data_IF_952866896286
#
_entry.id   IF_952866896286
#
_cell.length_a   1.000
_cell.length_b   1.000
_cell.length_c   1.000
_cell.angle_alpha   90.00
_cell.angle_beta   90.00
_cell.angle_gamma   90.00
#
_symmetry.space_group_name_H-M   'P 1'
#
loop_
_entity.id
_entity.type
_entity.pdbx_description
1 polymer ?
#
# COMPACT_ATOMS: atom_id res chain seq x y z
N UNK A 1 15.99 -42.53 -1.77
CA UNK A 1 14.94 -41.37 -2.27
C UNK A 1 15.69 -39.92 -2.70
N UNK A 2 16.01 -39.87 -3.81
CA UNK A 2 16.35 -38.34 -3.78
C UNK A 2 15.52 -37.33 -3.67
N UNK A 3 15.22 -36.35 -2.56
CA UNK A 3 14.02 -35.73 -2.51
C UNK A 3 14.59 -34.53 -4.16
N UNK A 4 13.53 -34.51 -4.68
CA UNK A 4 13.58 -33.46 -5.62
C UNK A 4 13.36 -31.80 -4.71
N UNK A 5 14.46 -31.27 -4.22
CA UNK A 5 14.44 -29.91 -4.06
C UNK A 5 13.83 -29.39 -5.30
N UNK A 6 12.70 -28.19 -4.80
CA UNK A 6 12.24 -27.31 -5.50
C UNK A 6 13.00 -25.98 -5.91
N UNK A 7 13.75 -25.26 -6.66
CA UNK A 7 14.68 -24.25 -6.71
C UNK A 7 13.81 -22.88 -6.90
N UNK A 8 12.49 -22.84 -7.13
CA UNK A 8 11.82 -21.79 -7.53
C UNK A 8 11.46 -21.83 -6.36
N UNK A 9 11.30 -20.11 -5.45
CA UNK A 9 10.49 -20.10 -4.75
C UNK A 9 8.90 -19.75 -4.96
N UNK A 10 7.76 -20.37 -4.40
CA UNK A 10 6.25 -20.45 -5.45
C UNK A 10 5.61 -19.80 -4.11
N UNK A 11 5.00 -18.95 -4.21
CA UNK A 11 4.13 -18.42 -2.93
C UNK A 11 2.36 -18.55 -3.69
N UNK A 12 1.25 -19.47 -2.63
CA UNK A 12 0.17 -19.81 -3.14
C UNK A 12 -0.72 -18.52 -2.44
N UNK A 13 -1.52 -18.02 -3.64
CA UNK A 13 -2.38 -16.49 -3.08
C UNK A 13 -3.91 -16.62 -3.42
N UNK A 14 -4.66 -15.63 -2.70
CA UNK A 14 -5.75 -15.94 -2.78
C UNK A 14 -6.68 -17.51 -2.55
N UNK A 15 -7.76 -17.52 -2.66
CA UNK A 15 -8.70 -18.95 -2.25
C UNK A 15 -9.68 -19.18 -3.51
N UNK A 16 -9.63 -20.60 -4.40
CA UNK A 16 -10.04 -20.93 -5.52
C UNK A 16 -11.38 -20.67 -5.67
N UNK A 17 -12.18 -20.51 -6.63
CA UNK A 17 -13.48 -20.05 -6.43
C UNK A 17 -14.19 -18.81 -5.72
N UNK A 18 -13.54 -17.92 -4.94
CA UNK A 18 -13.45 -16.59 -4.65
C UNK A 18 -13.26 -15.46 -5.17
N UNK A 19 -13.19 -15.09 -6.02
CA UNK A 19 -13.05 -14.04 -6.90
C UNK A 19 -12.86 -12.99 -6.39
N UNK A 20 -13.29 -12.18 -4.99
CA UNK A 20 -13.23 -11.10 -3.86
C UNK A 20 -11.60 -11.43 -3.98
N UNK A 21 -11.48 -12.57 -3.07
CA UNK A 21 -10.00 -12.91 -2.49
C UNK A 21 -8.74 -13.26 -3.53
N UNK A 22 -9.26 -13.25 -4.27
CA UNK A 22 -8.19 -13.17 -5.42
C UNK A 22 -7.85 -11.95 -6.04
N UNK A 23 -8.69 -10.78 -5.80
CA UNK A 23 -8.55 -9.53 -6.32
C UNK A 23 -7.29 -8.85 -5.26
N UNK A 24 -8.30 -8.73 -4.29
CA UNK A 24 -7.16 -8.48 -2.80
C UNK A 24 -5.97 -8.77 -2.96
N UNK A 25 -5.94 -10.24 -3.35
CA UNK A 25 -4.41 -11.03 -2.86
C UNK A 25 -3.46 -10.05 -3.96
N UNK A 26 -4.39 -9.99 -5.49
CA UNK A 26 -3.93 -9.38 -6.46
C UNK A 26 -3.06 -7.84 -6.39
N UNK A 27 -3.89 -7.32 -5.78
CA UNK A 27 -3.21 -5.79 -5.36
C UNK A 27 -2.14 -5.77 -4.09
N UNK A 28 -2.42 -6.43 -2.97
CA UNK A 28 -1.43 -6.57 -1.95
C UNK A 28 -0.13 -7.19 -2.68
N UNK A 29 -0.08 -8.47 -3.71
CA UNK A 29 1.15 -8.37 -4.42
C UNK A 29 1.56 -6.93 -5.28
N UNK A 30 0.85 -6.21 -5.96
CA UNK A 30 1.23 -4.92 -7.01
C UNK A 30 1.53 -3.91 -5.59
N UNK A 31 1.30 -3.96 -4.83
CA UNK A 31 1.49 -3.13 -3.85
C UNK A 31 2.94 -3.34 -3.34
N UNK A 32 2.84 -4.02 -3.04
CA UNK A 32 4.49 -4.71 -1.75
C UNK A 32 5.16 -5.15 -2.96
N UNK A 33 5.26 -5.55 -4.35
CA UNK A 33 6.43 -6.06 -5.14
C UNK A 33 6.27 -5.00 -6.45
N UNK A 34 7.18 -4.16 -6.42
CA UNK A 34 7.37 -2.82 -7.38
C UNK A 34 7.88 -3.55 -8.87
N UNK A 35 8.67 -4.72 -8.68
CA UNK A 35 9.39 -5.29 -10.10
C UNK A 35 8.50 -6.55 -10.53
N UNK A 36 7.32 -6.39 -9.89
CA UNK A 36 6.23 -7.77 -11.30
C UNK A 36 5.95 -7.03 -12.64
N UNK A 37 6.70 -7.50 -13.34
CA UNK A 37 6.67 -7.17 -14.59
C UNK A 37 5.87 -8.07 -15.57
N UNK A 38 5.27 -9.35 -15.40
CA UNK A 38 4.98 -10.30 -16.21
C UNK A 38 4.00 -11.06 -15.31
N UNK A 39 2.65 -11.39 -16.11
CA UNK A 39 1.92 -12.03 -15.71
C UNK A 39 1.35 -13.02 -16.70
N UNK A 40 0.92 -14.34 -16.11
CA UNK A 40 0.15 -15.50 -17.54
C UNK A 40 -0.76 -15.65 -16.31
N UNK A 41 -2.05 -15.35 -17.71
CA UNK A 41 -3.50 -16.07 -17.16
C UNK A 41 -3.75 -17.54 -17.76
N UNK A 42 -3.91 -17.99 -16.67
CA UNK A 42 -3.94 -19.50 -17.03
C UNK A 42 -5.34 -19.97 -17.06
N UNK A 43 -5.57 -20.52 -18.33
CA UNK A 43 -7.14 -20.45 -18.92
C UNK A 43 -7.34 -22.12 -18.78
N UNK A 44 -8.27 -22.90 -18.31
CA UNK A 44 -8.63 -23.94 -18.55
C UNK A 44 -10.16 -23.80 -18.51
N UNK A 45 -11.17 -24.16 -19.69
CA UNK A 45 -12.42 -23.92 -20.25
C UNK A 45 -12.82 -22.43 -19.71
N UNK A 46 -13.91 -22.21 -18.37
CA UNK A 46 -14.47 -21.34 -18.07
C UNK A 46 -13.74 -20.93 -16.81
N UNK A 47 -12.35 -21.39 -16.41
CA UNK A 47 -11.88 -21.36 -15.06
C UNK A 47 -10.36 -20.65 -15.33
N UNK A 48 -9.92 -19.51 -14.69
CA UNK A 48 -8.66 -18.89 -15.04
C UNK A 48 -7.97 -18.55 -13.08
N UNK A 49 -6.77 -18.84 -13.65
CA UNK A 49 -5.50 -18.22 -12.57
C UNK A 49 -4.23 -17.48 -13.13
N UNK A 50 -3.67 -16.85 -11.83
CA UNK A 50 -2.91 -16.45 -12.46
C UNK A 50 -1.36 -16.58 -11.79
N UNK A 51 -0.33 -16.47 -13.03
CA UNK A 51 0.88 -16.78 -11.97
C UNK A 51 1.56 -15.08 -13.01
N UNK A 52 2.30 -14.65 -11.35
CA UNK A 52 2.88 -13.35 -11.84
C UNK A 52 4.54 -13.71 -11.86
N UNK A 53 5.19 -12.92 -11.87
CA UNK A 53 7.10 -13.46 -11.86
C UNK A 53 7.06 -12.00 -11.59
N UNK A 54 8.01 -11.84 -10.84
CA UNK A 54 9.58 -10.70 -10.46
C UNK A 54 10.52 -10.83 -11.29
N UNK A 55 11.52 -10.13 -11.39
CA UNK A 55 12.91 -9.74 -11.73
C UNK A 55 13.91 -10.68 -10.99
N UNK A 56 13.59 -11.86 -10.15
CA UNK A 56 14.29 -12.64 -9.32
C UNK A 56 14.18 -14.13 -9.40
N UNK A 57 13.14 -14.26 -10.88
CA UNK A 57 12.31 -15.45 -10.66
C UNK A 57 11.42 -16.56 -9.62
N UNK A 58 11.32 -15.17 -9.00
CA UNK A 58 10.09 -16.00 -7.81
C UNK A 58 9.16 -15.47 -8.36
N UNK A 59 7.99 -16.76 -8.34
CA UNK A 59 6.40 -17.26 -8.90
C UNK A 59 5.35 -17.15 -7.63
N UNK A 60 4.41 -16.00 -8.08
CA UNK A 60 3.13 -15.55 -7.12
C UNK A 60 2.26 -15.98 -7.86
N UNK A 61 1.41 -16.62 -7.45
CA UNK A 61 0.24 -18.25 -8.16
C UNK A 61 -0.72 -17.67 -7.20
N UNK A 62 -1.69 -16.75 -8.02
CA UNK A 62 -3.31 -16.40 -7.68
C UNK A 62 -4.29 -17.96 -8.08
N UNK A 63 -5.01 -18.26 -6.98
CA UNK A 63 -5.07 -19.70 -7.07
C UNK A 63 -6.32 -19.15 -7.91
N UNK A 64 -7.41 -20.23 -8.38
CA UNK A 64 -8.78 -20.05 -9.47
C UNK A 64 -9.78 -19.37 -9.62
N UNK A 65 -9.72 -18.15 -8.82
CA UNK A 65 -11.23 -17.92 -8.26
C UNK A 65 -11.98 -16.63 -9.76
N UNK A 66 -10.65 -17.06 -10.74
CA UNK A 66 -11.73 -16.02 -11.75
C UNK A 66 -12.20 -17.08 -13.11
N UNK A 67 -13.53 -16.76 -13.44
CA UNK A 67 -14.54 -16.81 -14.43
C UNK A 67 -14.65 -16.34 -15.60
N UNK A 68 -14.79 -16.88 -16.47
CA UNK A 68 -15.43 -16.30 -18.02
C UNK A 68 -16.74 -17.02 -18.21
N UNK A 69 -17.16 -16.22 -19.38
CA UNK A 69 -18.56 -16.71 -19.87
C UNK A 69 -19.57 -16.37 -19.36
N UNK A 70 -20.70 -16.39 -18.61
CA UNK A 70 -21.84 -16.19 -18.06
C UNK A 70 -21.78 -14.92 -17.32
N UNK A 71 -22.33 -13.68 -17.25
CA UNK A 71 -21.99 -12.39 -16.70
C UNK A 71 -22.30 -12.57 -15.40
N UNK A 72 -21.23 -11.60 -14.54
CA UNK A 72 -21.15 -12.72 -13.37
C UNK A 72 -19.65 -12.13 -12.13
N UNK A 73 -19.92 -12.37 -10.83
CA UNK A 73 -18.61 -12.14 -10.25
C UNK A 73 -17.37 -12.57 -10.77
N UNK A 74 -17.17 -13.62 -11.34
CA UNK A 74 -16.07 -14.22 -11.89
C UNK A 74 -15.70 -13.65 -12.61
N UNK A 75 -16.25 -13.52 -14.35
CA UNK A 75 -16.18 -12.84 -15.37
C UNK A 75 -15.78 -11.16 -14.98
N UNK A 76 -16.67 -10.62 -14.55
CA UNK A 76 -16.00 -9.06 -14.03
C UNK A 76 -14.94 -9.34 -12.76
N UNK A 77 -14.68 -10.12 -11.97
CA UNK A 77 -13.47 -9.44 -11.48
C UNK A 77 -12.50 -10.13 -12.57
N UNK A 78 -12.23 -10.99 -13.36
CA UNK A 78 -11.30 -11.23 -14.46
C UNK A 78 -11.47 -9.75 -14.82
N UNK A 79 -12.08 -9.66 -15.45
CA UNK A 79 -11.90 -8.53 -16.58
C UNK A 79 -11.14 -6.86 -15.22
N UNK A 80 -11.57 -7.23 -13.87
CA UNK A 80 -10.70 -6.20 -12.86
C UNK A 80 -9.37 -6.61 -13.07
N UNK A 81 -9.11 -8.14 -12.60
CA UNK A 81 -7.96 -8.05 -12.70
C UNK A 81 -6.79 -7.95 -13.69
N UNK A 82 -7.19 -8.13 -14.80
CA UNK A 82 -6.77 -7.70 -16.01
C UNK A 82 -6.49 -6.19 -16.39
N UNK A 83 -7.24 -5.35 -16.34
CA UNK A 83 -7.33 -3.99 -16.32
C UNK A 83 -6.60 -3.43 -14.63
N UNK A 84 -6.27 -4.34 -14.01
CA UNK A 84 -5.35 -3.34 -12.84
C UNK A 84 -4.10 -3.87 -13.91
N UNK A 85 -3.59 -4.80 -13.92
CA UNK A 85 -2.74 -5.49 -14.12
C UNK A 85 -1.99 -4.55 -15.47
N UNK A 86 -2.78 -4.14 -16.50
CA UNK A 86 -2.55 -2.99 -17.50
C UNK A 86 -2.30 -1.67 -16.83
N UNK A 87 -2.89 -1.14 -15.76
CA UNK A 87 -3.00 -0.32 -14.96
C UNK A 87 -1.63 -0.11 -14.42
N UNK A 88 -1.14 -1.12 -14.38
CA UNK A 88 0.58 -1.44 -13.46
C UNK A 88 1.20 -1.49 -14.69
N UNK A 89 1.22 -1.56 -16.01
CA UNK A 89 2.12 -2.07 -17.19
C UNK A 89 2.76 -3.35 -16.63
N UNK A 90 1.80 -4.31 -16.43
CA UNK A 90 2.35 -5.45 -15.98
C UNK A 90 2.18 -6.74 -17.11
N UNK A 91 3.25 -6.91 -18.14
CA UNK A 91 2.85 -7.45 -19.51
C UNK A 91 1.78 -8.87 -18.88
N UNK A 92 0.89 -9.03 -19.59
CA UNK A 92 0.26 -10.16 -19.35
C UNK A 92 -0.37 -10.87 -20.65
N UNK A 93 0.07 -12.55 -20.64
CA UNK A 93 -0.33 -13.54 -22.05
C UNK A 93 -0.93 -14.35 -21.27
N UNK A 94 -1.76 -15.06 -22.32
CA UNK A 94 -2.76 -16.41 -22.14
C UNK A 94 -2.38 -17.40 -22.28
N UNK A 95 -1.96 -18.80 -21.65
CA UNK A 95 -2.55 -19.78 -22.04
C UNK A 95 -3.14 -21.29 -21.89
N UNK A 96 -3.15 -21.69 -22.24
CA UNK A 96 -4.28 -23.31 -21.91
C UNK A 96 -4.05 -24.04 -20.97
N UNK A 97 -4.18 -24.81 -20.24
CA UNK A 97 -3.99 -25.04 -19.44
C UNK A 97 -4.83 -26.84 -19.16
N UNK A 98 -4.24 -28.11 -18.58
CA UNK A 98 -4.88 -28.64 -18.14
C UNK A 98 -5.47 -28.70 -16.89
N UNK A 99 -6.66 -29.41 -16.81
CA UNK A 99 -7.46 -29.52 -15.30
C UNK A 99 -6.51 -30.04 -13.93
N UNK A 100 -5.63 -30.81 -14.38
CA UNK A 100 -5.13 -31.12 -13.54
C UNK A 100 -3.90 -30.54 -13.35
N UNK A 101 -3.27 -29.13 -13.89
CA UNK A 101 -2.69 -28.03 -13.59
C UNK A 101 -2.95 -27.27 -12.75
N UNK A 102 -4.45 -26.99 -13.00
CA UNK A 102 -5.79 -25.94 -11.86
C UNK A 102 -6.08 -26.71 -10.64
N UNK A 103 -5.59 -27.84 -10.68
CA UNK A 103 -5.71 -28.76 -9.79
C UNK A 103 -4.64 -28.65 -8.43
N UNK A 104 -3.53 -28.91 -9.02
CA UNK A 104 -2.63 -28.36 -8.41
C UNK A 104 -2.19 -27.15 -7.96
N UNK A 105 -2.21 -25.88 -8.23
CA UNK A 105 -1.90 -24.49 -8.30
C UNK A 105 -3.16 -24.25 -6.79
N UNK A 106 -4.58 -25.53 -7.13
CA UNK A 106 -5.90 -24.85 -6.13
C UNK A 106 -4.56 -25.58 -4.81
N UNK A 107 -4.09 -26.51 -4.90
CA UNK A 107 -3.69 -27.75 -4.04
C UNK A 107 -2.25 -27.03 -3.67
N UNK A 108 -1.56 -26.06 -3.91
CA UNK A 108 0.09 -25.76 -3.94
C UNK A 108 1.02 -26.16 -4.10
N UNK A 109 0.50 -27.27 -5.52
CA UNK A 109 1.46 -28.72 -5.71
C UNK A 109 2.13 -28.71 -6.85
N UNK A 110 2.13 -26.86 -7.49
CA UNK A 110 3.40 -27.23 -8.62
C UNK A 110 4.84 -27.37 -8.21
N UNK A 111 5.50 -27.94 -9.48
CA UNK A 111 6.86 -28.14 -9.03
C UNK A 111 7.40 -27.34 -10.45
N UNK A 112 9.06 -27.51 -10.06
CA UNK A 112 9.77 -26.64 -11.11
C UNK A 112 9.45 -26.58 -12.49
N UNK A 113 9.11 -28.23 -12.59
CA UNK A 113 8.86 -28.59 -14.17
C UNK A 113 7.99 -28.21 -14.60
N UNK A 114 6.86 -28.14 -14.14
CA UNK A 114 5.47 -27.77 -14.16
C UNK A 114 5.54 -25.85 -14.32
N UNK A 115 6.55 -25.44 -14.01
CA UNK A 115 6.59 -23.89 -13.93
C UNK A 115 7.67 -24.11 -15.08
N UNK A 116 8.24 -23.97 -15.15
CA UNK A 116 9.12 -23.89 -17.17
C UNK A 116 8.24 -24.54 -17.92
N UNK A 117 7.29 -25.84 -17.94
CA UNK A 117 6.54 -26.25 -18.45
C UNK A 117 5.49 -24.83 -18.86
N UNK A 118 4.97 -24.41 -17.86
CA UNK A 118 3.95 -23.09 -18.36
C UNK A 118 4.55 -21.97 -18.89
N UNK A 119 5.87 -21.46 -18.50
CA UNK A 119 6.24 -20.51 -18.89
C UNK A 119 6.78 -20.73 -20.81
N UNK A 120 7.25 -21.92 -21.07
CA UNK A 120 7.58 -22.57 -22.83
C UNK A 120 6.69 -23.12 -23.56
N UNK A 121 5.09 -22.96 -22.37
CA UNK A 121 3.96 -23.36 -23.28
C UNK A 121 3.70 -21.82 -24.51
N UNK A 122 3.02 -22.25 -25.96
CA UNK A 122 2.44 -21.65 -26.79
C UNK A 122 1.25 -20.62 -26.10
N UNK A 123 1.71 -19.52 -26.31
CA UNK A 123 0.67 -18.45 -26.23
C UNK A 123 -0.28 -17.98 -26.86
N UNK A 124 -1.62 -18.05 -26.42
CA UNK A 124 -2.48 -17.87 -27.33
C UNK A 124 -3.14 -16.60 -28.30
N UNK A 125 -2.66 -16.85 -29.48
CA UNK A 125 -2.95 -15.58 -30.28
C UNK A 125 -3.92 -15.58 -31.40
N UNK A 126 -4.62 -14.75 -32.05
CA UNK A 126 -4.35 -13.21 -31.58
C UNK A 126 -4.67 -13.36 -29.91
N UNK A 127 -3.80 -12.24 -29.39
CA UNK A 127 -4.46 -12.20 -27.92
C UNK A 127 -5.48 -11.39 -27.11
N UNK A 128 -6.31 -12.14 -26.68
CA UNK A 128 -7.95 -11.93 -26.37
C UNK A 128 -8.74 -11.05 -25.06
N UNK A 129 -7.03 -10.81 -24.24
CA UNK A 129 -7.58 -10.09 -22.88
C UNK A 129 -8.66 -8.98 -23.13
N UNK A 130 -8.59 -8.22 -24.30
CA UNK A 130 -9.92 -7.70 -24.25
C UNK A 130 -11.15 -8.10 -24.29
N UNK A 131 -11.19 -9.39 -24.74
CA UNK A 131 -12.50 -9.60 -25.00
C UNK A 131 -13.09 -9.90 -23.83
N UNK A 132 -12.01 -10.40 -22.32
CA UNK A 132 -12.41 -10.41 -21.00
C UNK A 132 -13.07 -9.27 -20.84
N UNK A 133 -12.42 -8.17 -20.85
CA UNK A 133 -12.65 -6.54 -20.31
C UNK A 133 -13.15 -5.78 -21.11
N UNK A 134 -13.83 -6.14 -22.32
CA UNK A 134 -14.69 -4.97 -23.14
C UNK A 134 -16.14 -5.33 -22.59
N UNK A 135 -17.01 -6.61 -22.31
CA UNK A 135 -18.37 -6.82 -21.91
C UNK A 135 -18.24 -5.59 -20.46
N UNK A 136 -17.45 -5.83 -19.72
CA UNK A 136 -17.54 -4.68 -18.37
C UNK A 136 -17.01 -3.73 -18.12
N UNK A 137 -16.33 -3.01 -19.34
CA UNK A 137 -15.91 -1.71 -19.39
C UNK A 137 -16.39 -0.53 -18.43
N UNK A 138 -17.65 -0.31 -19.00
CA UNK A 138 -18.17 0.36 -18.38
C UNK A 138 -18.46 0.56 -16.62
N UNK A 139 -18.52 -0.79 -16.40
CA UNK A 139 -18.67 -1.17 -15.07
C UNK A 139 -17.00 -0.65 -14.17
N UNK A 140 -16.47 -1.40 -15.10
CA UNK A 140 -14.58 -0.87 -14.45
C UNK A 140 -14.17 0.23 -14.49
N UNK A 141 -14.61 1.32 -15.65
CA UNK A 141 -14.83 2.54 -15.44
C UNK A 141 -15.61 3.35 -14.25
N UNK A 142 -17.15 2.70 -13.98
CA UNK A 142 -17.59 3.72 -13.15
C UNK A 142 -17.78 2.71 -11.71
N UNK A 143 -17.04 2.30 -11.27
CA UNK A 143 -16.80 1.13 -10.33
C UNK A 143 -15.92 2.33 -9.36
N UNK A 144 -16.79 2.75 -8.35
CA UNK A 144 -16.78 3.82 -7.81
C UNK A 144 -15.23 3.77 -7.15
N UNK A 145 -14.66 3.17 -7.11
CA UNK A 145 -12.88 2.99 -6.46
C UNK A 145 -12.11 1.63 -6.80
N UNK A 146 -11.62 1.51 -7.21
CA UNK A 146 -11.14 0.36 -7.60
C UNK A 146 -9.49 0.19 -6.51
N UNK A 147 -9.48 1.49 -5.83
CA UNK A 147 -8.64 1.54 -4.87
C UNK A 147 -9.12 0.66 -3.01
N UNK A 148 -10.01 -0.08 -3.19
CA UNK A 148 -10.90 -0.47 -2.82
C UNK A 148 -9.95 -1.70 -2.20
N UNK A 149 -9.83 -2.68 -3.32
CA UNK A 149 -8.86 -3.82 -3.53
C UNK A 149 -7.11 -3.44 -2.76
N UNK A 150 -6.81 -2.52 -2.29
CA UNK A 150 -5.30 -2.08 -2.25
C UNK A 150 -5.66 -2.35 -0.50
N UNK A 151 -4.25 -2.64 -0.08
CA UNK A 151 -4.20 -3.07 1.45
C UNK A 151 -4.14 -1.87 2.42
N UNK A 152 -4.81 -1.30 3.25
CA UNK A 152 -4.61 0.22 4.24
C UNK A 152 -3.94 -0.09 4.78
N UNK A 153 -2.33 -0.37 5.02
CA UNK A 153 -1.54 -0.18 5.67
C UNK A 153 -0.65 0.89 5.49
N UNK A 154 0.21 1.10 7.26
CA UNK A 154 1.05 2.12 7.63
C UNK A 154 2.35 1.90 6.46
N UNK A 155 3.43 2.56 5.95
CA UNK A 155 4.71 1.91 5.70
C UNK A 155 5.99 2.48 6.71
N UNK A 156 5.48 1.10 7.34
CA UNK A 156 6.66 1.08 8.56
C UNK A 156 8.07 1.63 8.19
N UNK A 157 8.46 1.22 7.37
CA UNK A 157 9.98 1.97 6.84
C UNK A 157 10.12 3.17 7.03
N UNK A 158 9.05 3.89 6.53
CA UNK A 158 9.19 5.40 6.60
C UNK A 158 8.87 6.18 7.48
N UNK A 159 8.53 5.45 9.06
CA UNK A 159 8.26 6.31 10.09
C UNK A 159 9.61 6.86 11.24
N UNK A 160 8.95 7.52 11.54
CA UNK A 160 10.09 7.98 13.06
C UNK A 160 9.74 6.71 14.15
N UNK A 161 11.27 6.30 14.42
CA UNK A 161 11.13 5.15 15.17
C UNK A 161 10.35 5.41 17.19
N UNK A 162 10.12 6.92 17.24
CA UNK A 162 9.83 7.33 18.59
C UNK A 162 8.06 6.81 18.63
N UNK A 163 7.61 6.88 17.34
CA UNK A 163 6.34 6.76 17.16
C UNK A 163 5.99 5.59 16.75
N UNK A 164 6.70 4.59 16.55
CA UNK A 164 6.62 3.37 16.33
C UNK A 164 5.60 2.15 16.93
N UNK A 165 5.46 1.77 17.93
CA UNK A 165 4.67 1.53 19.08
C UNK A 165 3.22 2.04 18.72
N UNK A 166 3.12 3.58 18.49
CA UNK A 166 1.97 4.42 18.21
C UNK A 166 1.05 3.48 17.12
N UNK A 167 2.18 3.12 15.91
CA UNK A 167 1.78 2.66 15.06
C UNK A 167 1.22 1.22 14.60
N UNK A 168 1.78 0.68 15.34
CA UNK A 168 1.42 -0.50 15.80
C UNK A 168 -0.08 -0.36 16.75
N UNK A 169 -0.06 0.09 17.42
CA UNK A 169 -1.43 0.55 18.54
C UNK A 169 -2.11 1.12 17.70
N UNK A 170 -1.96 1.76 16.48
CA UNK A 170 -3.18 2.35 15.28
C UNK A 170 -3.70 1.31 14.52
N UNK A 171 -3.65 0.33 14.19
CA UNK A 171 -4.10 -1.03 13.86
C UNK A 171 -5.57 -0.73 14.91
N UNK A 172 -5.36 -1.23 15.91
CA UNK A 172 -6.63 -1.28 16.85
C UNK A 172 -7.52 0.19 17.59
N UNK A 173 -6.84 1.22 17.92
CA UNK A 173 -7.31 2.37 18.33
C UNK A 173 -6.39 3.34 17.66
N UNK A 174 -6.92 4.19 16.13
CA UNK A 174 -6.12 5.09 15.82
C UNK A 174 -6.27 6.28 16.60
N UNK A 175 -7.60 6.56 17.26
CA UNK A 175 -7.73 8.18 17.81
C UNK A 175 -6.77 8.03 19.11
N UNK A 176 -6.45 6.79 19.80
CA UNK A 176 -5.96 6.90 20.76
C UNK A 176 -4.04 6.87 20.66
N UNK A 177 -3.67 6.63 19.30
CA UNK A 177 -2.65 6.07 18.35
C UNK A 177 -2.36 7.63 17.64
N UNK A 178 -2.96 8.29 17.60
CA UNK A 178 -3.04 9.93 16.97
C UNK A 178 -2.75 10.92 18.42
N UNK A 179 -3.87 10.86 19.44
CA UNK A 179 -4.08 11.44 20.24
C UNK A 179 -2.30 11.64 20.93
N UNK A 180 -1.79 10.45 21.14
CA UNK A 180 -0.89 10.22 21.91
C UNK A 180 0.81 10.88 21.27
N UNK A 181 0.56 10.33 19.58
CA UNK A 181 1.44 10.76 19.24
C UNK A 181 1.65 12.59 19.24
N UNK A 182 0.61 13.50 18.97
CA UNK A 182 0.68 14.69 19.45
C UNK A 182 1.11 15.18 20.26
N UNK A 183 0.51 14.87 21.60
CA UNK A 183 1.08 14.92 23.11
C UNK A 183 2.26 14.66 23.05
N UNK A 184 3.01 13.58 22.91
CA UNK A 184 4.55 13.07 22.59
C UNK A 184 5.30 14.49 22.41
N UNK A 185 5.10 14.51 20.73
CA UNK A 185 5.90 15.60 20.08
C UNK A 185 5.38 16.80 20.48
N UNK A 186 4.79 17.58 21.61
CA UNK A 186 4.10 18.64 21.99
C UNK A 186 5.52 18.65 23.53
N UNK A 187 5.45 17.32 24.08
CA UNK A 187 6.19 17.10 25.27
C UNK A 187 8.08 17.43 24.68
N UNK A 188 8.27 16.81 23.27
CA UNK A 188 9.66 16.47 22.82
C UNK A 188 10.14 18.45 22.69
N UNK A 189 9.47 18.87 21.73
CA UNK A 189 9.32 20.17 21.63
C UNK A 189 9.70 21.13 22.81
N UNK A 190 8.82 20.98 23.85
CA UNK A 190 8.65 21.70 25.47
C UNK A 190 10.51 21.07 26.22
N UNK A 191 10.54 20.07 26.01
CA UNK A 191 12.09 19.57 26.08
C UNK A 191 12.96 19.79 25.59
N UNK A 192 13.16 20.20 24.17
CA UNK A 192 14.33 21.15 23.94
C UNK A 192 14.04 22.31 23.75
N UNK A 193 13.10 22.98 24.37
CA UNK A 193 12.74 24.52 23.91
C UNK A 193 12.63 25.50 25.35
N UNK A 194 12.67 24.21 26.56
CA UNK A 194 12.71 25.32 27.77
C UNK A 194 11.09 25.61 27.96
N UNK A 195 10.36 25.82 26.86
CA UNK A 195 9.17 26.34 26.90
C UNK A 195 8.17 26.28 27.84
N UNK A 196 7.61 26.56 27.70
CA UNK A 196 5.92 26.38 29.08
C UNK A 196 4.89 26.39 28.39
N UNK A 197 4.54 26.66 26.98
CA UNK A 197 3.34 26.98 26.23
C UNK A 197 2.65 25.79 25.99
N UNK A 198 1.68 25.61 25.44
CA UNK A 198 0.55 24.53 25.06
C UNK A 198 0.29 24.57 23.17
N UNK A 199 -0.30 23.34 22.88
CA UNK A 199 -0.60 23.57 21.44
C UNK A 199 0.33 24.49 20.37
N UNK A 200 -0.67 24.48 19.36
CA UNK A 200 0.36 25.42 18.11
C UNK A 200 0.50 26.81 18.62
N UNK A 201 0.71 27.73 19.88
CA UNK A 201 1.37 28.46 21.16
C UNK A 201 2.46 27.86 21.18
N UNK A 202 3.21 26.91 21.27
CA UNK A 202 4.24 26.42 21.44
C UNK A 202 4.84 26.27 20.46
N UNK A 203 4.31 25.70 19.35
CA UNK A 203 5.07 25.41 18.39
C UNK A 203 5.49 26.91 17.59
N UNK A 204 4.56 27.79 17.52
CA UNK A 204 4.96 29.31 17.09
C UNK A 204 6.19 29.56 17.50
N UNK A 205 5.95 29.34 19.06
CA UNK A 205 7.23 30.22 19.87
C UNK A 205 8.72 29.45 19.13
N UNK A 206 8.51 28.10 19.28
CA UNK A 206 9.49 27.15 18.93
C UNK A 206 9.64 27.67 17.22
N UNK A 207 9.40 28.02 16.17
CA UNK A 207 9.73 27.70 15.38
C UNK A 207 9.58 29.24 14.26
N UNK A 208 8.68 29.72 14.63
CA UNK A 208 8.49 31.03 14.37
C UNK A 208 9.50 32.57 14.30
N UNK A 209 9.85 33.50 14.03
CA UNK A 209 10.35 34.33 14.13
C UNK A 209 9.54 35.34 15.05
N UNK A 210 9.35 36.55 15.99
CA UNK A 210 11.17 36.72 16.29
C UNK A 210 11.59 35.50 18.04
N UNK A 211 10.44 34.89 17.90
CA UNK A 211 11.01 33.96 19.15
C UNK A 211 11.49 32.58 19.05
N UNK A 212 11.82 32.51 17.89
CA UNK A 212 12.35 31.33 17.26
C UNK A 212 13.42 30.13 18.05
N UNK A 213 13.27 29.50 18.95
CA UNK A 213 14.66 28.51 19.41
C UNK A 213 14.96 27.45 18.40
N UNK A 214 14.25 27.01 17.79
CA UNK A 214 14.61 26.35 16.77
C UNK A 214 14.49 25.93 15.24
N UNK A 215 15.54 26.22 14.51
CA UNK A 215 15.65 26.11 12.51
C UNK A 215 15.60 25.06 12.12
N UNK A 216 15.99 24.92 10.88
CA UNK A 216 16.52 23.98 9.64
C UNK A 216 17.74 24.53 9.26
N UNK A 217 18.90 23.83 9.25
CA UNK A 217 19.79 24.54 7.98
C UNK A 217 19.22 24.46 6.26
N UNK A 218 18.65 25.36 6.14
CA UNK A 218 18.35 25.82 4.67
C UNK A 218 18.56 26.96 4.00
N UNK A 219 19.15 27.27 3.05
CA UNK A 219 19.81 28.49 2.19
C UNK A 219 18.64 29.80 2.34
N UNK A 220 17.41 29.31 2.05
CA UNK A 220 16.32 30.44 1.87
C UNK A 220 15.08 30.65 3.34
N UNK A 221 15.36 31.56 3.73
CA UNK A 221 14.59 31.64 5.05
C UNK A 221 12.88 31.58 4.86
N UNK A 222 12.28 31.62 3.69
CA UNK A 222 11.32 31.53 3.06
C UNK A 222 10.81 29.95 3.09
N UNK A 223 11.80 28.82 2.75
CA UNK A 223 11.41 27.59 3.24
C UNK A 223 11.35 27.36 4.72
N UNK A 224 12.30 27.87 5.37
CA UNK A 224 12.34 28.08 6.97
C UNK A 224 10.73 28.25 7.41
N UNK A 225 10.34 29.40 6.88
CA UNK A 225 9.08 30.04 7.53
C UNK A 225 7.92 28.71 6.89
N UNK A 226 8.36 28.31 5.53
CA UNK A 226 7.30 27.47 4.93
C UNK A 226 7.68 25.71 6.18
N UNK A 227 8.17 25.29 6.76
CA UNK A 227 8.36 24.68 7.32
C UNK A 227 7.89 24.55 8.74
N UNK A 228 8.06 25.58 9.43
CA UNK A 228 7.42 26.43 10.72
C UNK A 228 5.76 26.27 10.46
N UNK A 229 5.30 26.65 9.40
CA UNK A 229 4.04 27.39 9.23
C UNK A 229 3.30 25.35 8.72
N UNK A 230 4.10 24.81 7.84
CA UNK A 230 3.62 23.04 8.12
C UNK A 230 3.50 22.89 9.33
N UNK A 231 4.88 22.89 9.98
CA UNK A 231 4.32 22.32 11.37
C UNK A 231 3.23 22.83 12.36
N UNK A 232 2.58 24.12 12.49
CA UNK A 232 2.11 24.65 13.52
C UNK A 232 0.79 24.44 12.89
N UNK A 233 0.53 24.73 11.06
CA UNK A 233 -0.46 24.45 10.54
C UNK A 233 -1.16 23.25 11.11
N UNK A 234 -0.40 22.09 10.44
CA UNK A 234 -0.70 20.85 10.79
C UNK A 234 -1.15 20.17 12.02
N UNK A 235 -0.66 20.56 12.93
CA UNK A 235 -0.77 20.23 14.40
C UNK A 235 -1.87 21.00 14.64
N UNK A 236 -2.52 22.22 14.34
CA UNK A 236 -3.69 22.92 14.55
C UNK A 236 -5.04 22.63 13.57
N UNK A 237 -4.91 22.13 12.36
CA UNK A 237 -5.65 21.47 11.62
C UNK A 237 -7.03 20.11 12.62
N UNK A 238 -5.42 19.22 12.62
CA UNK A 238 -5.79 17.96 13.20
C UNK A 238 -5.83 18.04 15.06
N UNK A 239 -4.80 18.24 15.94
CA UNK A 239 -4.91 17.90 17.25
C UNK A 239 -6.51 18.68 17.55
N UNK A 240 -6.59 19.63 17.35
CA UNK A 240 -7.75 20.94 17.46
C UNK A 240 -9.10 20.16 17.69
N UNK A 241 -9.17 19.50 16.13
CA UNK A 241 -10.60 18.69 16.10
C UNK A 241 -10.82 17.27 16.87
N UNK A 242 -10.04 16.91 17.19
CA UNK A 242 -9.77 15.87 17.96
C UNK A 242 -10.09 15.73 19.56
N UNK A 243 -9.42 16.89 20.09
CA UNK A 243 -9.86 17.51 21.41
C UNK A 243 -11.48 17.92 21.69
N UNK A 244 -12.57 18.45 20.81
CA UNK A 244 -12.79 19.00 20.96
C UNK A 244 -14.38 18.46 20.33
N UNK A 245 -14.23 17.42 19.61
CA UNK A 245 -14.89 16.53 18.94
C UNK A 245 -15.17 15.25 18.23
N UNK A 246 -16.24 14.36 18.65
CA UNK A 246 -15.81 13.02 18.79
C UNK A 246 -16.36 13.18 17.18
N UNK A 247 -15.50 12.19 16.32
CA UNK A 247 -15.91 12.41 14.83
C UNK A 247 -15.76 11.02 14.61
N UNK A 248 -16.96 10.62 13.73
CA UNK A 248 -16.65 9.58 13.16
C UNK A 248 -15.97 9.75 11.43
N UNK A 249 -14.77 10.26 11.72
CA UNK A 249 -13.74 10.14 10.96
C UNK A 249 -13.63 8.94 10.39
N UNK A 250 -13.36 9.31 8.62
CA UNK A 250 -13.06 8.07 7.61
C UNK A 250 -12.00 7.68 8.20
N UNK A 251 -11.45 5.97 8.36
CA UNK A 251 -10.53 5.57 8.34
C UNK A 251 -9.41 6.00 7.18
N UNK A 252 -9.69 6.24 6.32
CA UNK A 252 -8.96 7.18 4.97
C UNK A 252 -7.97 8.21 5.49
N UNK A 253 -9.00 8.79 6.68
CA UNK A 253 -8.40 10.05 6.91
C UNK A 253 -7.72 9.82 8.22
N UNK A 254 -7.67 9.02 9.07
CA UNK A 254 -7.01 8.99 10.37
C UNK A 254 -5.42 8.01 9.66
N UNK A 255 -5.32 6.78 8.80
CA UNK A 255 -3.86 7.00 8.40
C UNK A 255 -3.34 8.41 7.61
N UNK A 256 -4.00 9.40 6.67
CA UNK A 256 -2.83 10.31 6.31
C UNK A 256 -2.87 11.31 7.08
N UNK A 257 -3.39 11.27 8.52
CA UNK A 257 -3.16 11.98 9.25
C UNK A 257 -2.16 11.32 10.18
N UNK A 258 -2.14 9.93 10.60
CA UNK A 258 -0.76 9.02 11.11
C UNK A 258 0.63 9.74 9.94
N UNK A 259 0.62 9.60 8.73
CA UNK A 259 1.79 10.01 7.93
C UNK A 259 2.21 11.61 8.80
N UNK A 260 0.76 12.84 7.93
CA UNK A 260 1.31 13.97 8.48
C UNK A 260 1.84 14.52 9.75
N UNK A 261 1.80 13.41 10.96
CA UNK A 261 1.98 13.47 12.48
C UNK A 261 3.69 13.09 12.49
N UNK A 262 3.50 11.79 11.71
CA UNK A 262 4.82 11.19 11.80
C UNK A 262 5.97 12.67 10.66
N UNK A 263 5.52 12.90 9.83
CA UNK A 263 6.35 14.25 8.81
C UNK A 263 6.56 15.36 10.11
N UNK A 264 6.17 15.52 10.89
CA UNK A 264 6.00 16.86 12.19
C UNK A 264 6.91 15.77 12.87
N UNK A 265 7.36 14.89 13.22
CA UNK A 265 8.20 14.17 14.05
C UNK A 265 9.90 14.50 13.18
N UNK A 266 9.42 13.88 12.13
CA UNK A 266 11.19 14.27 10.85
C UNK A 266 11.15 15.04 10.96
N UNK A 267 10.43 16.41 10.53
CA UNK A 267 11.12 18.00 10.87
C UNK A 267 11.40 18.61 12.45
N UNK A 268 10.87 17.75 13.42
CA UNK A 268 11.28 18.16 14.39
C UNK A 268 12.58 17.59 15.35
N UNK A 269 12.89 16.53 14.29
CA UNK A 269 14.35 16.17 14.45
C UNK A 269 15.50 16.38 13.45
N UNK A 270 15.09 16.91 12.53
CA UNK A 270 16.05 17.67 11.76
C UNK A 270 16.43 19.40 12.23
N UNK A 271 15.41 20.12 13.35
CA UNK A 271 15.19 21.04 13.47
C UNK A 271 16.37 21.29 14.47
N UNK A 272 17.54 22.73 14.34
CA UNK A 272 18.40 22.86 15.06
C UNK A 272 18.32 23.73 15.81
N UNK A 273 18.78 24.33 17.24
CA UNK A 273 18.53 25.21 17.84
C UNK A 273 19.50 26.49 16.82
N UNK A 274 18.68 27.60 17.58
CA UNK A 274 19.30 28.84 16.67
C UNK A 274 20.01 29.16 17.92
N UNK A 275 21.63 29.52 16.71
CA UNK A 275 22.68 30.19 17.78
C UNK A 275 22.55 31.20 17.75
N UNK A 276 22.36 31.38 19.25
CA UNK A 276 22.63 32.82 20.31
C UNK A 276 23.56 33.87 19.40
N UNK A 277 23.55 34.76 18.58
CA UNK A 277 24.64 35.50 18.48
C UNK A 277 24.77 36.00 19.76
N UNK A 278 26.21 35.62 20.31
CA UNK A 278 26.54 36.69 21.24
C UNK A 278 27.51 38.14 20.63
#
# INVERSE_FOLDING_TARGET
>A
MFKTENYYHLEYIGEAGITQTCLISLCNLIQVYPDLNYALLLTNQQTHAFILRNSIDSYYIIRSGFSSGYPGEGPKGLATALSLLKKHQIETEEIVVSPKIIKKINHSSLNDVDIDTLFNQKIIRPIRLHDYIYPFRKEIAEAENPKHYYPFELPYSILDDRIFDLALLFKQDPDSALLKAYKRLEDIVRTRTGLSEHSSKLFSQAFLPPKACLTWDLPDNSEIDGRANLFTNTYKAFRNARTHREKDENQIHQFREFLLVNELYLLEREATPLKSED
#
